data_IF_873481653445
#
_entry.id   IF_873481653445
#
_cell.length_a   1.000
_cell.length_b   1.000
_cell.length_c   1.000
_cell.angle_alpha   90.00
_cell.angle_beta   90.00
_cell.angle_gamma   90.00
#
_symmetry.space_group_name_H-M   'P 1'
#
loop_
_entity.id
_entity.type
_entity.pdbx_description
1 polymer ?
#
# COMPACT_ATOMS: atom_id res chain seq x y z
N UNK A 1 4.08 -42.11 50.93
CA UNK A 1 4.56 -41.37 51.11
C UNK A 1 4.49 -40.72 49.15
N UNK A 2 3.56 -39.98 48.83
CA UNK A 2 3.03 -40.19 47.76
C UNK A 2 3.80 -38.25 46.84
N UNK A 3 4.81 -38.48 45.72
CA UNK A 3 5.25 -37.24 45.42
C UNK A 3 4.25 -36.97 44.24
N UNK A 4 3.93 -35.89 44.63
CA UNK A 4 2.97 -34.62 43.61
C UNK A 4 4.53 -34.27 42.54
N UNK A 5 3.90 -34.70 41.66
CA UNK A 5 4.86 -33.99 40.21
C UNK A 5 4.19 -32.88 39.38
N UNK A 6 4.75 -31.78 39.98
CA UNK A 6 4.25 -30.83 39.74
C UNK A 6 4.71 -30.49 37.75
N UNK A 7 3.66 -30.50 37.26
CA UNK A 7 3.37 -29.96 36.03
C UNK A 7 3.77 -28.45 35.87
N UNK A 8 5.30 -28.25 35.47
CA UNK A 8 5.14 -26.60 34.46
C UNK A 8 4.89 -26.51 33.60
N UNK A 9 4.20 -26.15 33.00
CA UNK A 9 3.66 -25.45 31.18
C UNK A 9 4.21 -24.52 31.11
N UNK A 10 5.32 -24.83 30.11
CA UNK A 10 5.53 -23.26 29.78
C UNK A 10 4.89 -22.92 28.24
N UNK A 11 4.27 -21.70 28.82
CA UNK A 11 4.06 -20.80 27.86
C UNK A 11 4.86 -19.96 26.87
N UNK A 12 5.20 -20.67 25.28
CA UNK A 12 5.42 -20.11 24.57
C UNK A 12 4.80 -18.87 23.87
N UNK A 13 5.07 -17.42 24.75
CA UNK A 13 4.55 -16.68 23.80
C UNK A 13 5.44 -16.33 22.48
N UNK A 14 4.38 -16.57 21.45
CA UNK A 14 4.89 -16.24 20.09
C UNK A 14 4.49 -15.13 19.94
N UNK A 15 5.04 -14.18 20.08
CA UNK A 15 5.91 -12.42 19.60
C UNK A 15 5.30 -12.45 17.94
N UNK A 16 4.60 -12.47 17.70
CA UNK A 16 3.92 -11.99 16.39
C UNK A 16 4.62 -10.83 16.13
N UNK A 17 5.38 -10.83 15.02
CA UNK A 17 6.33 -9.70 14.62
C UNK A 17 5.78 -9.03 13.98
N UNK A 18 5.61 -7.64 14.36
CA UNK A 18 4.83 -6.98 13.63
C UNK A 18 5.47 -6.81 12.63
N UNK A 19 5.32 -6.74 11.36
CA UNK A 19 6.14 -5.88 10.30
C UNK A 19 5.27 -4.85 9.85
N UNK A 20 6.42 -3.70 9.59
CA UNK A 20 6.40 -2.54 9.58
C UNK A 20 6.93 -2.11 8.64
N UNK A 21 6.43 -1.33 7.22
CA UNK A 21 6.14 -0.64 5.95
C UNK A 21 6.67 1.29 5.97
N UNK A 22 7.13 1.45 5.42
CA UNK A 22 6.88 2.92 4.64
C UNK A 22 6.39 3.46 3.49
N UNK A 23 5.64 4.05 2.96
CA UNK A 23 5.79 4.58 1.78
C UNK A 23 6.25 6.22 1.38
N UNK A 24 6.66 6.37 -0.07
CA UNK A 24 7.17 7.56 0.14
C UNK A 24 6.83 7.76 -1.78
N UNK A 25 6.92 9.06 -1.90
CA UNK A 25 7.12 9.98 -3.22
C UNK A 25 8.10 10.11 -3.54
N UNK A 26 8.99 10.24 -2.22
CA UNK A 26 10.82 10.81 -2.30
C UNK A 26 11.47 9.97 -3.01
N UNK A 27 12.76 10.66 -3.81
CA UNK A 27 13.74 9.45 -4.36
C UNK A 27 14.88 9.25 -3.16
N UNK A 28 14.92 8.25 -2.12
CA UNK A 28 16.00 7.54 -1.23
C UNK A 28 16.96 7.09 -2.24
N UNK A 29 18.20 6.99 -1.46
CA UNK A 29 19.34 6.97 -2.08
C UNK A 29 19.57 5.47 -1.22
N UNK A 30 20.27 4.64 -1.98
CA UNK A 30 20.96 2.88 -0.90
C UNK A 30 20.95 3.34 0.48
N UNK A 31 21.94 5.00 0.62
CA UNK A 31 22.46 4.46 2.05
C UNK A 31 21.13 5.31 2.95
N UNK A 32 20.12 5.32 2.54
CA UNK A 32 18.91 5.96 3.09
C UNK A 32 17.65 4.94 3.75
N UNK A 33 17.29 4.35 2.39
CA UNK A 33 17.15 3.19 2.52
C UNK A 33 17.68 1.52 3.36
N UNK A 34 19.10 1.52 3.27
CA UNK A 34 20.08 0.73 3.97
C UNK A 34 19.39 1.09 5.76
N UNK A 35 19.45 2.56 5.59
CA UNK A 35 19.59 2.91 6.94
C UNK A 35 17.72 2.85 7.45
N UNK A 36 16.49 2.56 6.93
CA UNK A 36 14.99 2.77 7.00
C UNK A 36 15.14 1.06 7.52
N UNK A 37 16.23 -0.01 6.83
CA UNK A 37 16.12 -1.00 7.02
C UNK A 37 16.81 -1.48 8.41
N UNK A 38 17.62 -0.95 8.83
CA UNK A 38 18.13 -0.99 10.43
C UNK A 38 17.11 -0.59 11.33
N UNK A 39 15.64 -0.26 11.36
CA UNK A 39 15.19 0.57 11.79
C UNK A 39 13.44 -0.85 12.04
N UNK A 40 13.88 -2.15 11.62
CA UNK A 40 13.29 -3.68 11.47
C UNK A 40 11.91 -3.23 10.52
N UNK A 41 12.10 -2.11 9.53
CA UNK A 41 11.38 -1.96 8.27
C UNK A 41 11.48 -3.24 7.84
N UNK A 42 10.40 -3.23 6.90
CA UNK A 42 10.86 -5.00 5.86
C UNK A 42 10.34 -4.52 4.66
N UNK A 43 9.45 -3.61 4.34
CA UNK A 43 9.17 -3.08 2.98
C UNK A 43 9.35 -1.89 2.84
N UNK A 44 8.91 -1.54 1.48
CA UNK A 44 8.89 0.15 1.35
C UNK A 44 7.98 -0.26 0.04
N UNK A 45 6.74 0.87 -0.16
CA UNK A 45 5.96 1.31 -1.10
C UNK A 45 6.13 2.56 -1.73
N UNK A 46 6.40 2.41 -3.03
CA UNK A 46 7.21 3.82 -3.60
C UNK A 46 6.20 4.23 -4.98
N UNK A 47 5.80 5.73 -4.57
CA UNK A 47 5.02 5.78 -5.78
C UNK A 47 5.53 5.69 -7.36
N UNK A 48 4.82 5.16 -8.28
CA UNK A 48 4.90 4.48 -9.55
C UNK A 48 4.30 5.41 -10.70
N UNK A 49 3.57 6.12 -10.27
CA UNK A 49 2.56 7.16 -11.18
C UNK A 49 1.74 8.07 -10.61
N UNK A 50 1.78 9.48 -11.36
CA UNK A 50 1.39 10.45 -10.65
C UNK A 50 -0.06 10.72 -10.89
N UNK A 51 -0.45 11.49 -10.00
CA UNK A 51 -1.73 12.09 -10.43
C UNK A 51 -1.83 13.15 -11.68
N UNK A 52 -0.67 13.55 -11.98
CA UNK A 52 -0.71 14.47 -13.86
C UNK A 52 -0.39 14.02 -14.42
N UNK A 53 -0.72 12.00 -14.17
CA UNK A 53 -0.96 11.51 -15.63
C UNK A 53 0.54 10.73 -15.91
N UNK A 54 1.31 10.62 -15.35
CA UNK A 54 2.83 10.22 -15.88
C UNK A 54 3.23 9.00 -14.69
N UNK A 55 4.33 8.13 -15.53
CA UNK A 55 5.11 7.80 -14.59
C UNK A 55 5.98 8.38 -13.55
N UNK A 56 6.11 7.75 -12.33
CA UNK A 56 7.38 9.20 -11.39
C UNK A 56 8.42 8.30 -11.80
N UNK A 57 9.12 9.25 -12.15
CA UNK A 57 10.36 9.26 -12.63
C UNK A 57 11.25 8.55 -11.26
N UNK A 58 10.77 9.06 -10.14
CA UNK A 58 11.72 8.14 -9.13
C UNK A 58 11.40 6.85 -8.75
N UNK A 59 10.58 5.96 -9.36
CA UNK A 59 9.75 4.36 -9.38
C UNK A 59 11.09 3.63 -9.50
N UNK A 60 11.46 3.85 -10.38
CA UNK A 60 12.69 2.79 -10.73
C UNK A 60 14.09 2.78 -9.94
N UNK A 61 14.35 3.63 -9.88
CA UNK A 61 15.69 3.92 -8.79
C UNK A 61 15.26 4.08 -7.20
N UNK A 62 14.32 3.87 -6.56
CA UNK A 62 13.64 3.46 -5.65
C UNK A 62 13.29 2.22 -5.50
N UNK A 63 13.13 1.47 -6.22
CA UNK A 63 12.74 -0.02 -6.75
C UNK A 63 13.79 -1.02 -6.45
N UNK A 64 15.28 -0.66 -7.35
CA UNK A 64 16.90 -0.29 -6.98
C UNK A 64 17.08 -0.39 -5.55
N UNK A 65 17.54 0.95 -5.11
CA UNK A 65 17.69 1.58 -3.83
C UNK A 65 16.82 0.50 -2.61
N UNK A 66 15.66 0.54 -2.69
CA UNK A 66 15.42 -0.03 -1.85
C UNK A 66 15.54 -1.90 -1.95
N UNK A 67 15.30 -2.58 -2.63
CA UNK A 67 15.56 -3.89 -2.84
C UNK A 67 17.25 -3.69 -2.42
N UNK A 68 18.12 -3.14 -2.94
CA UNK A 68 19.08 -3.38 -2.58
C UNK A 68 19.48 -3.30 -1.36
N UNK A 69 18.72 -2.81 -0.62
CA UNK A 69 18.46 -2.48 1.00
C UNK A 69 18.32 -3.59 1.19
N UNK A 70 17.60 -4.54 1.16
CA UNK A 70 16.94 -6.09 1.41
C UNK A 70 15.50 -5.85 1.99
N UNK A 71 14.85 -4.65 1.35
CA UNK A 71 13.35 -4.58 1.87
C UNK A 71 12.86 -5.28 0.40
N UNK A 72 11.46 -5.46 0.65
CA UNK A 72 10.17 -5.97 -0.13
C UNK A 72 9.69 -4.67 -0.65
N UNK A 73 9.78 -4.48 -1.97
CA UNK A 73 9.35 -3.06 -2.51
C UNK A 73 7.75 -3.31 -3.22
N UNK A 74 6.82 -2.52 -2.57
CA UNK A 74 5.66 -2.52 -3.53
C UNK A 74 5.63 -0.82 -4.17
N UNK A 75 4.67 -0.87 -4.67
CA UNK A 75 4.62 0.46 -5.81
C UNK A 75 2.82 1.45 -5.50
N UNK A 76 3.08 2.46 -5.55
CA UNK A 76 1.51 2.61 -6.10
C UNK A 76 1.58 3.95 -6.70
N UNK A 77 0.30 3.89 -7.01
CA UNK A 77 -0.03 4.47 -8.59
C UNK A 77 -1.47 5.52 -7.82
N UNK A 78 -0.89 7.11 -8.13
CA UNK A 78 -2.09 8.04 -8.34
C UNK A 78 -2.72 8.18 -9.13
N UNK A 79 -3.92 7.52 -9.88
CA UNK A 79 -4.03 7.92 -11.14
C UNK A 79 -4.78 9.12 -11.51
N UNK A 80 -4.82 9.57 -12.55
CA UNK A 80 -5.00 10.57 -13.09
C UNK A 80 -6.60 10.80 -13.92
N UNK A 81 -7.49 10.69 -12.98
CA UNK A 81 -8.56 10.73 -13.11
C UNK A 81 -9.08 11.32 -14.65
N UNK A 82 -9.13 12.80 -14.52
CA UNK A 82 -9.69 13.83 -15.79
C UNK A 82 -8.28 13.68 -16.83
N UNK A 83 -7.12 12.87 -16.46
CA UNK A 83 -6.73 12.93 -17.91
C UNK A 83 -7.29 11.62 -19.00
N UNK A 84 -7.97 10.78 -18.30
CA UNK A 84 -8.74 9.58 -19.01
C UNK A 84 -7.52 8.49 -19.05
N UNK A 85 -8.58 7.50 -19.73
CA UNK A 85 -8.23 6.78 -20.60
C UNK A 85 -6.56 5.47 -19.13
N UNK A 86 -7.99 4.93 -18.30
CA UNK A 86 -7.18 4.34 -17.14
C UNK A 86 -6.46 2.95 -17.39
N UNK A 87 -6.75 2.38 -18.55
CA UNK A 87 -6.33 1.00 -18.85
C UNK A 87 -4.19 1.57 -19.82
N UNK A 88 -4.33 3.02 -20.24
CA UNK A 88 -2.86 3.41 -20.71
C UNK A 88 -1.87 3.80 -19.47
N UNK A 89 -2.90 4.68 -18.23
CA UNK A 89 -2.39 4.63 -17.09
C UNK A 89 -1.57 3.49 -16.44
N UNK A 90 -2.31 2.25 -16.18
CA UNK A 90 -1.59 0.71 -15.58
C UNK A 90 -0.88 0.03 -16.77
N UNK A 91 -0.57 0.22 -18.14
CA UNK A 91 0.46 0.25 -19.19
C UNK A 91 1.64 0.85 -19.32
N UNK A 92 1.57 2.22 -19.06
CA UNK A 92 2.70 3.27 -18.90
C UNK A 92 3.48 2.70 -17.71
N UNK A 93 2.60 2.75 -16.78
CA UNK A 93 3.79 1.73 -15.40
C UNK A 93 3.92 0.93 -15.44
N UNK A 94 3.27 -0.06 -15.68
CA UNK A 94 3.68 -2.00 -16.43
C UNK A 94 4.97 -1.72 -17.04
N UNK A 95 4.59 -1.07 -18.10
CA UNK A 95 5.96 -0.73 -18.92
C UNK A 95 6.91 -0.51 -18.72
N UNK A 96 7.23 1.02 -17.88
CA UNK A 96 8.40 1.32 -16.97
C UNK A 96 9.02 0.19 -16.16
N UNK A 97 7.84 -0.32 -15.34
CA UNK A 97 9.20 -1.36 -14.59
C UNK A 97 9.12 -2.59 -14.72
N UNK A 98 9.21 -2.93 -16.13
CA UNK A 98 9.96 -4.09 -16.96
C UNK A 98 11.15 -4.81 -16.24
N UNK A 99 11.79 -5.27 -16.03
CA UNK A 99 12.80 -5.78 -15.56
C UNK A 99 12.65 -5.60 -14.14
N UNK A 100 12.25 -4.87 -13.15
CA UNK A 100 12.39 -4.20 -11.77
C UNK A 100 11.66 -5.74 -10.89
N UNK A 101 11.92 -6.00 -10.12
CA UNK A 101 11.65 -6.79 -8.75
C UNK A 101 10.64 -5.95 -7.59
N UNK A 102 9.69 -6.26 -7.90
CA UNK A 102 8.25 -5.25 -6.88
C UNK A 102 7.27 -6.85 -6.75
N UNK A 103 6.13 -6.87 -5.61
CA UNK A 103 5.32 -7.27 -5.18
C UNK A 103 4.03 -7.25 -5.35
N UNK A 104 3.78 -5.58 -5.52
CA UNK A 104 2.36 -5.07 -5.79
C UNK A 104 2.58 -3.85 -6.48
N UNK A 105 0.90 -3.75 -6.75
CA UNK A 105 0.81 -2.46 -7.62
C UNK A 105 -0.67 -1.89 -6.40
N UNK A 106 -0.71 -0.90 -5.63
CA UNK A 106 -1.63 -0.02 -4.82
C UNK A 106 -1.88 0.84 -5.81
N UNK A 107 -3.42 0.92 -6.11
CA UNK A 107 -4.50 1.97 -6.48
C UNK A 107 -4.32 2.85 -5.22
N UNK A 108 -4.24 4.13 -5.93
CA UNK A 108 -4.38 5.33 -4.38
C UNK A 108 -5.63 5.69 -4.67
N UNK A 109 -6.54 5.82 -4.12
CA UNK A 109 -7.97 6.37 -4.23
C UNK A 109 -8.47 7.21 -3.27
N UNK A 110 -7.73 8.35 -3.30
CA UNK A 110 -7.88 9.39 -2.54
C UNK A 110 -8.61 10.77 -3.34
N UNK A 111 -9.67 11.37 -2.28
CA UNK A 111 -10.37 12.76 -2.92
C UNK A 111 -9.14 13.66 -3.26
N UNK A 112 -8.63 13.37 -4.54
CA UNK A 112 -8.52 14.26 -5.71
C UNK A 112 -9.10 14.10 -7.15
N UNK A 113 -9.73 15.46 -7.31
CA UNK A 113 -9.93 15.32 -8.93
C UNK A 113 -10.90 14.30 -9.45
N UNK A 114 -11.71 13.87 -8.90
CA UNK A 114 -12.63 12.77 -9.56
C UNK A 114 -13.71 13.77 -9.53
N UNK A 115 -14.39 12.88 -10.33
CA UNK A 115 -16.12 13.16 -10.96
C UNK A 115 -16.76 13.55 -9.73
N UNK A 116 -18.11 14.30 -9.92
CA UNK A 116 -19.10 13.79 -9.07
C UNK A 116 -19.96 12.60 -9.17
N UNK A 117 -19.78 12.06 -10.50
CA UNK A 117 -20.31 10.74 -11.19
C UNK A 117 -19.90 10.10 -10.46
N UNK A 118 -20.14 9.45 -9.09
CA UNK A 118 -20.13 8.00 -8.75
C UNK A 118 -19.68 6.82 -9.99
N UNK A 119 -20.38 6.90 -10.41
CA UNK A 119 -20.59 5.69 -11.92
C UNK A 119 -19.21 5.73 -12.99
N UNK A 120 -18.57 7.25 -12.80
CA UNK A 120 -17.81 7.04 -13.88
C UNK A 120 -16.41 6.77 -13.10
N UNK A 121 -16.27 7.01 -11.68
CA UNK A 121 -15.12 6.81 -10.78
C UNK A 121 -14.99 5.35 -11.09
N UNK A 122 -16.31 4.56 -10.24
CA UNK A 122 -16.29 3.19 -10.36
C UNK A 122 -15.57 2.40 -11.59
N UNK A 123 -16.37 3.01 -12.79
CA UNK A 123 -16.02 2.47 -14.39
C UNK A 123 -14.38 2.33 -14.65
N UNK A 124 -13.78 3.93 -14.02
CA UNK A 124 -12.53 4.11 -14.13
C UNK A 124 -11.62 3.31 -13.21
N UNK A 125 -12.43 3.19 -11.92
CA UNK A 125 -11.37 2.39 -11.32
C UNK A 125 -11.16 1.09 -11.92
N UNK A 126 -12.32 0.30 -11.72
CA UNK A 126 -12.45 -1.24 -12.37
C UNK A 126 -11.83 -1.06 -13.43
N UNK A 127 -11.82 -0.59 -14.94
CA UNK A 127 -11.30 -0.57 -16.01
C UNK A 127 -9.31 -0.53 -15.31
N UNK A 128 -8.60 0.50 -14.66
CA UNK A 128 -7.59 0.42 -14.27
C UNK A 128 -7.22 -0.72 -13.52
N UNK A 129 -7.35 -1.42 -12.45
CA UNK A 129 -7.71 -2.14 -11.44
C UNK A 129 -7.64 -3.88 -12.74
N UNK A 130 -8.50 -4.12 -13.61
CA UNK A 130 -8.25 -5.14 -14.06
C UNK A 130 -7.50 -5.18 -14.98
N UNK A 131 -7.27 -3.74 -15.58
CA UNK A 131 -5.98 -3.83 -16.96
C UNK A 131 -4.61 -4.17 -16.02
N UNK A 132 -4.50 -3.92 -14.38
CA UNK A 132 -2.60 -4.21 -14.19
C UNK A 132 -3.37 -6.00 -13.53
N UNK A 133 -4.61 -6.18 -13.17
CA UNK A 133 -4.57 -7.96 -13.21
C UNK A 133 -3.92 -8.67 -14.84
N UNK A 134 -5.01 -8.14 -15.46
CA UNK A 134 -4.77 -8.98 -17.19
C UNK A 134 -2.89 -8.55 -16.93
N UNK A 135 -2.43 -7.94 -17.08
CA UNK A 135 -1.08 -7.68 -16.83
C UNK A 135 -0.07 -8.50 -16.34
N UNK A 136 -0.55 -9.08 -15.25
CA UNK A 136 -0.44 -9.81 -14.17
C UNK A 136 0.08 -9.45 -12.62
N UNK A 137 -0.17 -8.41 -12.85
CA UNK A 137 0.13 -8.02 -11.50
C UNK A 137 -0.59 -8.27 -10.11
N UNK A 138 0.01 -7.92 -9.16
CA UNK A 138 -0.86 -8.24 -7.81
C UNK A 138 -1.21 -6.71 -7.60
N UNK A 139 -2.82 -7.01 -7.07
CA UNK A 139 -3.31 -5.44 -7.13
C UNK A 139 -3.66 -5.15 -5.66
N UNK A 140 -3.68 -4.51 -5.44
CA UNK A 140 -4.41 -3.61 -4.07
C UNK A 140 -5.42 -2.36 -4.31
N UNK A 141 -5.83 -1.64 -3.10
CA UNK A 141 -6.60 -0.54 -3.30
C UNK A 141 -6.23 0.09 -2.06
N UNK A 142 -5.30 1.45 -1.91
CA UNK A 142 -5.11 2.69 -0.88
C UNK A 142 -6.47 3.45 -1.07
N UNK A 143 -6.80 3.57 0.06
CA UNK A 143 -8.11 4.30 0.58
C UNK A 143 -8.65 4.57 2.15
N UNK A 144 -9.58 5.53 1.99
CA UNK A 144 -10.01 5.22 3.53
C UNK A 144 -11.82 5.06 3.50
N UNK A 145 -12.62 4.55 4.56
CA UNK A 145 -13.60 4.23 4.50
C UNK A 145 -14.27 5.71 4.02
N UNK A 146 -14.23 6.72 4.05
CA UNK A 146 -14.60 8.27 4.24
C UNK A 146 -14.54 8.28 2.74
N UNK A 147 -13.21 8.48 2.31
CA UNK A 147 -12.90 8.27 1.42
C UNK A 147 -13.71 7.78 -0.49
N UNK A 148 -13.64 6.39 0.12
CA UNK A 148 -14.12 5.38 -0.09
C UNK A 148 -15.86 5.82 -0.97
N UNK A 149 -16.80 5.85 0.53
CA UNK A 149 -17.88 6.51 0.15
C UNK A 149 -18.17 7.67 -0.62
N UNK A 150 -17.33 8.73 -0.61
CA UNK A 150 -17.44 9.89 -1.41
C UNK A 150 -17.43 9.91 -2.42
N UNK A 151 -16.28 8.85 -2.77
CA UNK A 151 -15.80 8.83 -4.34
C UNK A 151 -16.22 7.62 -5.57
N UNK A 152 -16.85 7.04 -4.90
CA UNK A 152 -17.64 5.26 -5.33
C UNK A 152 -18.10 4.77 -4.69
N UNK A 153 -18.60 5.73 -3.24
CA UNK A 153 -20.06 4.86 -2.71
C UNK A 153 -19.54 3.68 -2.30
N UNK A 154 -20.10 4.02 -0.70
CA UNK A 154 -19.64 3.47 0.07
C UNK A 154 -19.58 1.78 0.18
N UNK A 155 -20.99 1.10 -0.37
CA UNK A 155 -20.87 -0.07 -0.76
C UNK A 155 -20.34 -1.00 -2.19
N UNK A 156 -20.31 0.25 -2.82
CA UNK A 156 -19.64 0.09 -3.78
C UNK A 156 -18.56 -1.31 -3.88
N UNK A 157 -17.95 -2.69 -4.67
CA UNK A 157 -17.33 -3.44 -4.38
C UNK A 157 -16.67 -4.13 -5.76
N UNK A 158 -16.99 -3.36 -6.64
CA UNK A 158 -16.46 -3.98 -7.79
C UNK A 158 -14.77 -4.14 -7.95
N UNK A 159 -14.21 -4.09 -7.31
CA UNK A 159 -12.70 -4.45 -6.68
C UNK A 159 -12.36 -4.75 -5.63
N UNK A 160 -13.50 -5.81 -4.51
CA UNK A 160 -13.15 -6.44 -3.40
C UNK A 160 -12.54 -7.51 -3.60
N UNK A 161 -12.03 -7.99 -4.64
CA UNK A 161 -10.78 -9.05 -5.33
C UNK A 161 -9.38 -8.65 -4.81
N UNK A 162 -9.24 -7.02 -5.03
CA UNK A 162 -8.34 -6.69 -4.80
C UNK A 162 -7.40 -6.46 -2.95
N UNK A 163 -6.87 -6.52 -2.92
CA UNK A 163 -6.11 -5.93 -1.21
C UNK A 163 -6.67 -4.66 -1.03
N UNK A 164 -6.81 -4.65 0.32
CA UNK A 164 -7.06 -3.62 1.08
C UNK A 164 -5.66 -3.13 1.87
N UNK A 165 -5.35 -1.55 1.12
CA UNK A 165 -4.47 -0.91 2.17
C UNK A 165 -5.01 0.09 2.49
N UNK A 166 -5.77 0.20 3.43
CA UNK A 166 -6.65 1.34 4.10
C UNK A 166 -5.33 2.44 4.89
N UNK A 167 -6.04 3.87 5.35
CA UNK A 167 -5.62 4.57 6.17
C UNK A 167 -6.45 4.78 7.33
N UNK A 168 -5.58 5.37 8.26
CA UNK A 168 -6.13 6.25 9.55
C UNK A 168 -5.29 6.42 10.78
N UNK A 169 -4.81 8.01 10.77
CA UNK A 169 -3.63 8.52 11.19
C UNK A 169 -4.24 8.18 12.47
N UNK A 170 -3.92 7.02 13.68
CA UNK A 170 -4.73 7.05 14.90
C UNK A 170 -2.93 6.48 15.76
N UNK A 171 -2.17 6.53 15.15
CA UNK A 171 -0.71 5.89 15.70
C UNK A 171 -0.80 4.68 16.03
N UNK A 172 -1.98 3.80 15.89
CA UNK A 172 -2.38 2.44 16.06
C UNK A 172 -2.06 1.50 15.05
N UNK A 173 -0.67 0.61 15.37
CA UNK A 173 -0.37 -0.62 14.54
C UNK A 173 -1.00 -1.77 14.83
N UNK A 174 -2.51 -1.98 14.45
CA UNK A 174 -3.47 -2.64 14.52
C UNK A 174 -4.96 -2.35 13.33
N UNK A 175 -5.62 -3.15 12.99
CA UNK A 175 -6.60 -2.91 12.70
C UNK A 175 -7.94 -3.06 13.58
N UNK A 176 -8.13 -2.56 14.87
CA UNK A 176 -8.90 -2.55 16.18
C UNK A 176 -10.04 -1.48 15.68
N UNK A 177 -9.74 -0.52 14.80
CA UNK A 177 -10.25 0.38 14.21
C UNK A 177 -11.64 -0.06 12.98
N UNK A 178 -11.02 -0.95 11.81
CA UNK A 178 -11.56 -1.65 10.69
C UNK A 178 -13.07 -1.38 10.73
N UNK A 179 -13.66 -1.04 10.02
CA UNK A 179 -14.59 -1.36 9.94
C UNK A 179 -14.99 -1.59 8.04
N UNK A 180 -15.89 -2.80 8.23
CA UNK A 180 -15.96 -3.13 6.72
C UNK A 180 -16.97 -2.23 5.55
N UNK A 181 -16.32 -1.89 4.53
CA UNK A 181 -16.43 -1.60 3.17
C UNK A 181 -16.40 -2.23 2.19
N UNK A 182 -16.93 -1.57 1.04
CA UNK A 182 -16.47 -1.71 -0.42
C UNK A 182 -16.64 -3.15 -0.44
N UNK A 183 -16.96 -4.06 0.06
CA UNK A 183 -16.78 -5.57 0.04
C UNK A 183 -15.43 -6.19 0.74
N UNK A 184 -14.70 -5.31 1.28
CA UNK A 184 -13.76 -5.79 2.18
C UNK A 184 -14.13 -5.97 4.04
N UNK A 185 -13.71 -7.00 3.94
CA UNK A 185 -14.26 -7.77 5.76
C UNK A 185 -13.40 -7.65 6.54
N UNK A 186 -11.84 -7.36 5.80
CA UNK A 186 -10.83 -7.44 6.52
C UNK A 186 -9.26 -6.13 5.90
N UNK A 187 -8.89 -6.15 6.07
CA UNK A 187 -7.62 -5.28 5.46
C UNK A 187 -6.20 -6.02 5.67
N UNK A 188 -5.17 -5.98 4.18
CA UNK A 188 -4.25 -6.66 4.21
C UNK A 188 -3.44 -5.43 5.18
N UNK A 189 -3.48 -4.13 5.18
CA UNK A 189 -2.62 -3.11 5.43
C UNK A 189 -2.86 -2.07 5.75
N UNK A 190 -1.85 -1.07 7.17
CA UNK A 190 -3.12 0.06 7.57
C UNK A 190 -1.92 1.09 7.58
N UNK A 191 -2.03 2.45 6.87
CA UNK A 191 -1.27 3.15 7.37
C UNK A 191 -1.42 4.40 8.65
N UNK A 192 -0.72 3.77 9.42
CA UNK A 192 -1.64 4.55 10.67
C UNK A 192 -0.80 5.43 10.87
N UNK A 193 0.32 5.78 10.20
CA UNK A 193 0.93 7.70 10.71
C UNK A 193 1.48 8.04 9.43
N UNK A 194 0.88 9.43 9.25
CA UNK A 194 1.01 10.54 7.67
C UNK A 194 2.73 10.35 8.16
N UNK A 195 3.06 11.62 6.66
CA UNK A 195 4.34 12.28 5.91
C UNK A 195 5.21 12.38 7.30
N UNK A 196 6.24 12.37 7.35
CA UNK A 196 7.79 12.27 8.80
C UNK A 196 8.52 12.55 8.08
N UNK A 197 9.44 13.51 7.80
CA UNK A 197 10.98 13.11 7.93
C UNK A 197 11.86 11.91 9.03
N UNK A 198 12.00 11.15 8.28
CA UNK A 198 12.40 10.08 9.19
C UNK A 198 13.75 10.58 9.46
N UNK A 199 13.98 9.51 10.26
CA UNK A 199 15.79 9.69 10.95
C UNK A 199 17.10 9.22 9.93
N UNK A 200 16.21 8.12 9.16
CA UNK A 200 17.08 8.46 8.17
C UNK A 200 17.28 9.10 6.71
N UNK A 201 16.37 10.91 6.76
CA UNK A 201 16.41 11.97 6.08
C UNK A 201 15.68 11.79 5.20
N UNK A 202 14.65 10.46 4.54
CA UNK A 202 13.68 10.37 3.53
C UNK A 202 12.34 10.38 4.25
N UNK A 203 11.54 11.21 3.55
CA UNK A 203 10.12 11.88 3.91
C UNK A 203 9.65 10.46 3.82
N UNK A 204 8.48 9.78 4.70
CA UNK A 204 7.75 8.65 4.62
C UNK A 204 6.77 8.86 5.06
N UNK A 205 5.69 8.19 5.31
CA UNK A 205 4.50 7.70 5.91
C UNK A 205 4.97 6.28 6.69
N UNK A 206 4.20 6.06 7.64
CA UNK A 206 4.10 4.65 8.30
C UNK A 206 3.19 3.89 8.06
N UNK A 207 3.32 2.22 7.65
CA UNK A 207 2.49 1.61 7.62
C UNK A 207 2.15 0.17 8.50
N UNK A 208 1.46 -0.36 8.82
CA UNK A 208 1.26 -1.57 9.25
C UNK A 208 0.92 -2.72 8.47
N UNK A 209 1.30 -4.39 8.75
CA UNK A 209 0.68 -5.46 8.82
C UNK A 209 0.43 -6.60 9.69
N UNK A 210 0.10 -7.64 9.53
CA UNK A 210 -0.09 -8.18 10.60
C UNK A 210 1.14 -9.65 10.67
#
# INVERSE_FOLDING_TARGET
>A
MRGKALLILAFAVIVAQSSQSVDTADLGSFTQWYCIAEYQIQSAIVRGYMSSGNVDPNVVPNIQNAGNAFLTVGVYMFPCFPCGNPAKQAQDLVTALKGQTYDSIWIDVETYQWSSNVQANQAFITTLANTLKSLGQSVGIYTSRAEWSTIVGLNWSGVSWAGLWYYHYDNQQNFMDFQPFGGWEMADMKQYHGLTKSTCGIYVNSDWWP
#
